data_IF_229089689867
#
_entry.id   IF_229089689867
#
_cell.length_a   1.000
_cell.length_b   1.000
_cell.length_c   1.000
_cell.angle_alpha   90.00
_cell.angle_beta   90.00
_cell.angle_gamma   90.00
#
_symmetry.space_group_name_H-M   'P 1'
#
loop_
_entity.id
_entity.type
_entity.pdbx_description
1 polymer ?
#
# COMPACT_ATOMS: atom_id res chain seq x y z
N UNK A 1 -18.54 24.30 12.92
CA UNK A 1 -19.03 23.43 11.37
C UNK A 1 -17.95 22.67 11.28
N UNK A 2 -17.80 20.98 11.44
CA UNK A 2 -16.55 20.30 11.34
C UNK A 2 -17.04 19.93 9.73
N UNK A 3 -15.81 21.04 8.45
CA UNK A 3 -15.46 20.64 7.29
C UNK A 3 -15.30 18.80 6.92
N UNK A 4 -15.62 18.25 6.08
CA UNK A 4 -15.16 17.06 5.97
C UNK A 4 -13.44 16.95 5.50
N UNK A 5 -13.35 16.22 6.35
CA UNK A 5 -11.53 16.31 5.98
C UNK A 5 -11.07 14.81 5.01
N UNK A 6 -10.45 14.93 4.03
CA UNK A 6 -9.93 13.99 3.32
C UNK A 6 -9.28 12.70 4.10
N UNK A 7 -9.18 11.58 3.89
CA UNK A 7 -8.41 10.55 4.79
C UNK A 7 -7.75 9.81 3.73
N UNK A 8 -8.40 9.36 2.71
CA UNK A 8 -7.38 8.68 1.96
C UNK A 8 -7.37 9.34 0.77
N UNK A 9 -6.31 8.82 0.11
CA UNK A 9 -5.83 9.10 -1.40
C UNK A 9 -5.70 7.46 -2.08
N UNK A 10 -6.04 7.19 -3.20
CA UNK A 10 -5.46 6.10 -3.97
C UNK A 10 -5.08 6.51 -5.62
N UNK A 11 -4.14 6.05 -6.22
CA UNK A 11 -3.18 6.49 -7.19
C UNK A 11 -3.53 5.12 -8.25
N UNK A 12 -4.18 5.22 -8.81
CA UNK A 12 -4.73 4.08 -9.94
C UNK A 12 -3.79 3.67 -10.84
N UNK A 13 -3.44 2.82 -10.99
CA UNK A 13 -1.97 2.34 -12.53
C UNK A 13 -2.99 2.17 -13.57
N UNK A 14 -1.98 1.71 -14.70
CA UNK A 14 -2.99 2.02 -16.37
C UNK A 14 -3.87 0.47 -16.68
N UNK A 15 -3.78 -0.22 -15.55
CA UNK A 15 -4.47 -1.75 -15.81
C UNK A 15 -6.16 -1.47 -14.84
N UNK A 16 -6.76 -2.17 -15.30
CA UNK A 16 -8.36 -2.18 -14.51
C UNK A 16 -7.97 -2.67 -13.39
N UNK A 17 -8.17 -2.32 -12.82
CA UNK A 17 -8.52 -2.35 -11.11
C UNK A 17 -7.23 -2.18 -10.33
N UNK A 18 -6.31 -1.70 -11.20
CA UNK A 18 -4.62 -1.76 -10.51
C UNK A 18 -4.62 -0.46 -9.40
N UNK A 19 -4.83 -1.13 -8.10
CA UNK A 19 -4.01 -0.01 -7.56
C UNK A 19 -2.90 -0.20 -7.21
N UNK A 20 -2.20 0.92 -6.67
CA UNK A 20 -0.67 1.68 -7.19
C UNK A 20 0.03 2.12 -6.04
N UNK A 21 -0.71 3.23 -5.24
CA UNK A 21 -0.44 3.44 -4.05
C UNK A 21 -1.77 3.66 -3.06
N UNK A 22 -1.66 3.89 -2.05
CA UNK A 22 -2.64 4.22 -0.96
C UNK A 22 -1.62 5.76 0.40
N UNK A 23 -2.59 6.58 0.05
CA UNK A 23 -2.39 7.55 0.99
C UNK A 23 -3.00 8.33 2.13
N UNK A 24 -2.05 8.25 2.99
CA UNK A 24 -3.37 8.87 4.84
C UNK A 24 -3.15 10.03 4.50
N UNK A 25 -3.82 10.83 4.40
CA UNK A 25 -3.68 12.11 4.22
C UNK A 25 -3.82 12.31 5.86
N UNK A 26 -2.85 12.98 6.24
CA UNK A 26 -2.67 13.86 7.41
C UNK A 26 -2.26 14.97 7.57
N UNK A 27 -3.28 16.18 7.67
CA UNK A 27 -2.81 17.64 6.92
C UNK A 27 -1.83 18.23 8.39
N UNK A 28 -1.07 17.43 9.01
CA UNK A 28 -0.44 17.90 9.78
C UNK A 28 1.24 17.15 10.19
N UNK A 29 1.27 15.98 9.58
CA UNK A 29 2.30 15.00 9.50
C UNK A 29 2.96 14.83 8.52
N UNK A 30 4.19 14.01 8.17
CA UNK A 30 4.16 13.28 6.72
C UNK A 30 3.43 12.74 6.49
N UNK A 31 2.84 12.76 5.26
CA UNK A 31 1.89 11.84 4.38
C UNK A 31 2.88 10.66 4.57
N UNK A 32 2.10 9.41 4.60
CA UNK A 32 2.41 7.98 5.01
C UNK A 32 1.75 7.52 3.44
N UNK A 33 2.44 7.22 2.46
CA UNK A 33 2.51 6.97 1.18
C UNK A 33 2.63 5.40 0.99
N UNK A 34 2.04 4.71 0.83
CA UNK A 34 2.54 2.89 0.54
C UNK A 34 2.12 2.52 -0.56
N UNK A 35 2.74 1.62 -1.45
CA UNK A 35 3.04 1.64 -3.16
C UNK A 35 2.79 0.01 -2.61
N UNK A 36 2.16 -0.81 -3.55
CA UNK A 36 1.88 -2.35 -3.74
C UNK A 36 2.84 -2.73 -5.01
N UNK A 37 3.36 -3.92 -4.75
CA UNK A 37 4.08 -4.27 -5.44
C UNK A 37 3.09 -5.62 -5.94
N UNK A 38 3.11 -5.90 -7.51
CA UNK A 38 2.49 -6.89 -7.85
C UNK A 38 3.00 -7.91 -8.53
N UNK A 39 2.80 -9.46 -8.36
CA UNK A 39 3.21 -10.45 -9.35
C UNK A 39 2.77 -10.36 -11.31
N UNK A 40 2.55 -11.08 -11.58
CA UNK A 40 2.02 -11.27 -12.78
C UNK A 40 0.56 -11.17 -13.21
N UNK A 41 0.20 -11.90 -12.02
CA UNK A 41 -1.17 -11.60 -12.36
C UNK A 41 -2.10 -10.20 -11.73
N UNK A 42 -1.12 -9.43 -11.42
CA UNK A 42 -1.79 -8.47 -10.66
C UNK A 42 -1.83 -8.40 -9.00
N UNK A 43 -1.89 -9.63 -8.87
CA UNK A 43 -2.17 -9.73 -7.12
C UNK A 43 -0.68 -8.89 -6.21
N UNK A 44 -1.28 -8.64 -5.29
CA UNK A 44 -0.36 -7.45 -4.49
C UNK A 44 0.35 -8.60 -3.54
N UNK A 45 1.50 -8.57 -3.75
CA UNK A 45 2.45 -9.14 -3.25
C UNK A 45 3.18 -8.70 -2.06
N UNK A 46 3.79 -7.23 -2.03
CA UNK A 46 4.38 -6.87 -1.36
C UNK A 46 3.85 -5.17 -0.95
N UNK A 47 3.60 -4.58 -0.06
CA UNK A 47 3.69 -3.39 0.57
C UNK A 47 5.23 -3.00 0.52
N UNK A 48 5.52 -1.65 -0.36
CA UNK A 48 6.97 -0.75 0.57
C UNK A 48 6.18 0.82 1.01
N UNK A 49 6.82 1.02 1.87
CA UNK A 49 7.66 2.53 1.99
C UNK A 49 8.74 2.90 2.14
N UNK A 50 8.10 4.42 1.74
CA UNK A 50 9.64 5.42 2.00
C UNK A 50 9.94 5.36 3.29
N UNK A 51 10.79 5.50 4.04
CA UNK A 51 11.29 5.71 5.36
C UNK A 51 12.25 6.97 5.10
N UNK A 52 11.82 8.07 5.66
CA UNK A 52 12.95 9.42 5.36
C UNK A 52 14.24 9.39 6.30
N UNK A 53 14.00 8.41 7.19
CA UNK A 53 15.09 8.07 8.62
C UNK A 53 16.08 7.62 8.22
N UNK A 54 16.21 6.60 7.23
CA UNK A 54 16.80 6.17 6.76
C UNK A 54 17.07 6.13 5.21
N UNK A 55 16.08 7.19 4.43
CA UNK A 55 16.56 7.22 2.99
C UNK A 55 16.54 6.22 2.08
N UNK A 56 16.03 5.14 2.36
CA UNK A 56 15.69 3.95 2.11
C UNK A 56 13.90 3.62 1.88
N UNK A 57 13.53 3.22 0.60
CA UNK A 57 12.08 1.81 0.33
C UNK A 57 12.31 0.80 0.68
N UNK A 58 11.55 0.02 1.70
CA UNK A 58 11.39 -0.96 2.48
C UNK A 58 10.31 -1.46 2.32
N UNK A 59 10.08 -3.02 1.76
CA UNK A 59 8.82 -3.56 2.26
C UNK A 59 8.48 -3.87 3.80
N UNK A 60 7.19 -3.06 3.80
CA UNK A 60 6.52 -2.91 5.00
C UNK A 60 5.58 -4.14 5.39
N UNK A 61 4.95 -4.70 4.23
CA UNK A 61 4.38 -6.41 4.25
C UNK A 61 4.57 -7.01 3.20
N UNK A 62 4.91 -8.69 3.26
CA UNK A 62 4.84 -9.54 2.60
C UNK A 62 3.60 -10.23 2.66
N UNK A 63 3.21 -10.44 1.18
CA UNK A 63 1.98 -11.08 1.58
C UNK A 63 2.16 -12.82 0.55
N UNK A 64 1.74 -13.43 1.09
CA UNK A 64 2.14 -15.21 0.21
C UNK A 64 0.42 -15.04 -0.01
N UNK A 65 0.03 -15.89 -1.10
CA UNK A 65 -1.18 -16.73 -1.26
C UNK A 65 -1.16 -17.65 -2.08
N UNK A 66 -1.89 -18.76 -1.62
CA UNK A 66 -1.93 -19.85 -2.64
C UNK A 66 -2.59 -19.80 -4.05
N UNK A 67 -2.60 -21.03 -5.25
CA UNK A 67 -3.07 -20.69 -6.18
C UNK A 67 -4.19 -20.44 -6.43
N UNK A 68 -5.27 -20.38 -5.64
CA UNK A 68 -6.88 -19.63 -5.74
C UNK A 68 -6.72 -18.49 -5.09
N UNK A 69 -5.92 -17.47 -4.65
CA UNK A 69 -5.83 -16.36 -3.96
C UNK A 69 -6.01 -16.64 -2.39
N UNK A 70 -5.86 -17.62 -1.88
CA UNK A 70 -6.42 -17.64 -0.12
C UNK A 70 -4.73 -17.32 0.35
N UNK A 71 -4.62 -16.29 1.43
CA UNK A 71 -4.00 -15.67 1.97
C UNK A 71 -2.63 -16.94 2.64
N UNK A 72 -2.24 -17.73 2.76
CA UNK A 72 -1.38 -18.10 3.70
C UNK A 72 -0.55 -18.08 4.45
N UNK A 73 -0.32 -16.59 4.34
CA UNK A 73 1.05 -15.80 5.55
C UNK A 73 1.27 -14.34 5.04
N UNK A 74 1.25 -13.87 6.06
CA UNK A 74 1.90 -12.23 6.01
C UNK A 74 3.27 -12.02 6.96
N UNK A 75 4.20 -11.17 6.35
CA UNK A 75 4.98 -10.28 7.71
C UNK A 75 4.44 -9.76 8.45
N UNK A 76 3.58 -9.35 8.59
CA UNK A 76 3.32 -8.04 9.18
C UNK A 76 1.44 -8.09 9.24
N UNK A 77 1.07 -8.75 10.57
CA UNK A 77 -0.43 -9.11 10.82
C UNK A 77 -1.06 -7.72 11.41
N UNK A 78 -2.22 -7.48 10.55
CA UNK A 78 -2.96 -5.86 11.69
C UNK A 78 -3.60 -6.27 12.76
#
# INVERSE_FOLDING_TARGET
MQLGHLRQRYLWGPAVDQIFAEENVDNRADETVQWTLTDHLNTVRDIAKYDSGSDMTIVVNHLIYDAFGRDTGESNFS
#
